data_IF_454179163511
#
_entry.id   IF_454179163511
#
_cell.length_a   1.000
_cell.length_b   1.000
_cell.length_c   1.000
_cell.angle_alpha   90.00
_cell.angle_beta   90.00
_cell.angle_gamma   90.00
#
_symmetry.space_group_name_H-M   'P 1'
#
loop_
_entity.id
_entity.type
_entity.pdbx_description
1 polymer ?
#
# COMPACT_ATOMS: atom_id res chain seq x y z
N UNK A 1 -32.34 -5.94 -32.44
CA UNK A 1 -33.27 -7.16 -32.04
C UNK A 1 -32.25 -7.66 -30.73
N UNK A 2 -32.91 -6.53 -29.56
CA UNK A 2 -32.62 -7.05 -27.93
C UNK A 2 -33.27 -6.07 -27.35
N UNK A 3 -34.53 -6.51 -27.18
CA UNK A 3 -35.64 -5.57 -26.01
C UNK A 3 -35.32 -5.43 -24.70
N UNK A 4 -35.55 -3.89 -24.90
CA UNK A 4 -35.67 -3.31 -22.87
C UNK A 4 -36.92 -3.42 -22.91
N UNK A 5 -36.93 -4.50 -21.61
CA UNK A 5 -38.38 -4.64 -20.66
C UNK A 5 -38.08 -4.04 -20.08
N UNK A 6 -39.72 -3.26 -20.15
CA UNK A 6 -40.01 -2.09 -19.33
C UNK A 6 -41.19 -3.13 -18.48
N UNK A 7 -40.43 -3.39 -17.08
CA UNK A 7 -41.81 -3.93 -16.33
C UNK A 7 -42.75 -2.59 -16.00
N UNK A 8 -43.88 -2.01 -16.67
CA UNK A 8 -44.97 -1.07 -16.25
C UNK A 8 -45.49 -1.72 -15.17
N UNK A 9 -45.10 -1.44 -13.74
CA UNK A 9 -46.16 -2.00 -12.35
C UNK A 9 -46.67 -0.69 -12.15
N UNK A 10 -48.22 -0.77 -12.38
CA UNK A 10 -49.25 -0.14 -12.07
C UNK A 10 -49.12 -0.18 -10.41
N UNK A 11 -49.37 0.49 -9.38
CA UNK A 11 -50.42 0.36 -8.24
C UNK A 11 -50.65 1.60 -7.67
N UNK A 12 -51.57 1.33 -6.71
CA UNK A 12 -52.34 2.77 -6.66
C UNK A 12 -52.01 3.66 -5.80
N UNK A 13 -53.12 5.08 -6.21
CA UNK A 13 -52.73 6.29 -4.64
C UNK A 13 -53.46 5.49 -3.33
N UNK A 14 -52.70 5.11 -2.17
CA UNK A 14 -53.13 4.64 -1.38
C UNK A 14 -51.58 5.08 0.02
N UNK A 15 -51.89 6.78 0.29
CA UNK A 15 -50.84 6.64 1.53
C UNK A 15 -51.37 5.68 2.74
N UNK A 16 -50.56 5.25 3.47
CA UNK A 16 -50.62 4.77 4.82
C UNK A 16 -49.09 4.72 5.45
N UNK A 17 -48.66 5.42 6.16
CA UNK A 17 -47.49 4.88 7.18
C UNK A 17 -47.31 3.73 7.79
N UNK A 18 -46.38 3.47 8.12
CA UNK A 18 -45.90 2.66 9.51
C UNK A 18 -44.47 2.44 9.59
N UNK A 19 -44.36 2.66 10.83
CA UNK A 19 -43.06 2.76 11.53
C UNK A 19 -42.31 1.50 11.62
N UNK A 20 -40.97 1.57 10.98
CA UNK A 20 -39.81 0.54 11.49
C UNK A 20 -38.69 1.36 12.06
N UNK A 21 -38.33 1.22 13.56
CA UNK A 21 -37.52 1.59 13.94
C UNK A 21 -36.35 1.59 13.15
N UNK A 22 -35.61 2.67 13.07
CA UNK A 22 -34.37 2.90 12.33
C UNK A 22 -33.17 1.34 13.24
N UNK A 23 -32.98 0.81 12.13
CA UNK A 23 -32.12 0.01 11.67
C UNK A 23 -31.40 0.95 11.35
N UNK A 24 -30.76 1.81 11.71
CA UNK A 24 -29.65 2.48 10.65
C UNK A 24 -28.39 1.64 10.14
N UNK A 25 -28.30 1.76 8.90
CA UNK A 25 -27.26 1.13 8.05
C UNK A 25 -25.85 1.01 8.77
N UNK A 26 -25.70 -0.05 9.61
CA UNK A 26 -23.85 -0.28 9.34
C UNK A 26 -23.78 -0.78 8.51
N UNK A 27 -24.14 -0.60 6.73
CA UNK A 27 -23.92 -1.30 5.88
C UNK A 27 -22.71 -0.53 4.96
N UNK A 28 -22.74 0.62 6.04
CA UNK A 28 -22.01 1.94 5.16
C UNK A 28 -20.32 1.76 5.34
N UNK A 29 -19.86 1.10 6.19
CA UNK A 29 -18.56 1.22 6.44
C UNK A 29 -17.66 0.29 5.39
N UNK A 30 -18.14 -0.59 5.16
CA UNK A 30 -17.53 -1.65 3.71
C UNK A 30 -16.99 -1.24 2.54
N UNK A 31 -17.32 -0.52 2.29
CA UNK A 31 -17.08 0.20 0.49
C UNK A 31 -15.93 1.39 1.06
N UNK A 32 -15.02 1.57 1.90
CA UNK A 32 -13.99 2.34 2.09
C UNK A 32 -12.78 1.76 2.11
N UNK A 33 -12.77 2.06 0.74
CA UNK A 33 -11.60 1.74 -0.40
C UNK A 33 -10.17 2.41 0.63
N UNK A 34 -10.14 1.91 1.39
CA UNK A 34 -8.24 2.91 2.06
C UNK A 34 -7.54 3.04 0.85
N UNK A 35 -7.13 4.45 1.09
CA UNK A 35 -6.32 5.14 -0.10
C UNK A 35 -5.39 4.39 0.36
N UNK A 36 -4.23 3.84 -0.90
CA UNK A 36 -2.92 3.37 -0.68
C UNK A 36 -2.16 4.53 -0.86
N UNK A 37 -0.83 4.76 0.19
CA UNK A 37 -0.64 6.07 0.56
C UNK A 37 1.32 5.91 0.62
N UNK A 38 2.08 6.22 0.56
CA UNK A 38 3.16 6.33 0.54
C UNK A 38 3.27 6.58 2.16
N UNK A 39 4.17 5.26 2.45
CA UNK A 39 4.44 5.43 3.77
C UNK A 39 5.49 5.93 4.52
N UNK A 40 5.39 6.47 5.52
CA UNK A 40 6.37 7.53 6.78
C UNK A 40 6.90 6.37 7.77
N UNK A 41 8.66 6.51 7.83
CA UNK A 41 8.83 5.21 9.15
C UNK A 41 9.82 5.94 9.68
N UNK A 42 10.69 5.75 10.67
CA UNK A 42 11.26 6.62 11.31
C UNK A 42 12.12 4.96 11.71
N UNK A 43 13.44 5.28 12.06
CA UNK A 43 14.27 4.20 12.48
C UNK A 43 15.23 4.52 13.32
N UNK A 44 15.23 3.57 14.73
CA UNK A 44 16.07 4.22 15.93
C UNK A 44 17.10 2.66 16.33
N UNK A 45 17.85 2.57 16.30
CA UNK A 45 18.71 1.14 16.79
C UNK A 45 18.97 1.18 18.14
N UNK A 46 18.73 -0.13 18.98
CA UNK A 46 18.52 -0.01 20.40
C UNK A 46 20.18 -0.54 20.39
N UNK A 47 20.43 -0.50 21.53
CA UNK A 47 21.69 -1.12 22.46
C UNK A 47 21.77 -2.45 22.12
N UNK A 48 20.63 -3.53 21.62
CA UNK A 48 20.64 -4.77 22.01
C UNK A 48 20.86 -5.35 20.23
N UNK A 49 20.59 -3.84 19.35
CA UNK A 49 20.77 -4.60 18.30
C UNK A 49 22.37 -4.39 17.77
N UNK A 50 23.19 -3.79 18.30
CA UNK A 50 24.28 -3.19 17.87
C UNK A 50 25.53 -4.83 18.88
N UNK A 51 25.05 -4.83 19.83
CA UNK A 51 25.82 -6.39 19.90
C UNK A 51 25.26 -7.52 19.05
N UNK A 52 24.25 -7.82 18.58
CA UNK A 52 23.78 -8.89 17.42
C UNK A 52 23.78 -8.80 16.62
N UNK A 53 24.23 -7.50 16.08
CA UNK A 53 24.32 -7.05 14.33
C UNK A 53 26.11 -6.76 14.14
N UNK A 54 26.63 -6.42 15.41
CA UNK A 54 28.28 -6.17 15.41
C UNK A 54 28.85 -4.43 14.93
N UNK A 55 27.92 -3.61 14.74
CA UNK A 55 27.70 -2.55 14.34
C UNK A 55 27.58 -1.57 15.74
N UNK A 56 28.94 -0.64 15.38
CA UNK A 56 29.56 0.49 16.21
C UNK A 56 28.58 1.97 15.87
N UNK A 57 27.86 1.99 16.81
CA UNK A 57 27.65 3.03 16.96
C UNK A 57 28.45 4.53 16.80
N UNK A 58 29.41 4.45 17.67
CA UNK A 58 30.72 5.48 17.39
C UNK A 58 31.34 5.46 15.83
N UNK A 59 31.54 4.84 15.26
CA UNK A 59 32.21 4.88 13.99
C UNK A 59 31.32 4.03 12.67
N UNK A 60 30.15 4.86 12.28
CA UNK A 60 29.28 4.43 11.39
C UNK A 60 30.29 3.96 9.96
N UNK A 61 29.83 2.87 9.28
CA UNK A 61 30.63 2.42 7.98
C UNK A 61 29.85 3.37 6.81
N UNK A 62 30.94 3.34 6.06
CA UNK A 62 31.40 4.99 4.51
C UNK A 62 30.30 4.84 3.91
N UNK A 63 30.04 3.37 3.12
CA UNK A 63 29.80 2.66 2.31
C UNK A 63 28.66 1.61 2.53
N UNK A 64 27.26 1.56 1.56
CA UNK A 64 26.35 0.24 1.94
C UNK A 64 26.67 -0.72 0.36
N UNK A 65 26.87 -1.69 0.68
CA UNK A 65 26.40 -2.72 0.21
C UNK A 65 25.20 -3.04 -0.44
N UNK A 66 24.12 -2.73 -1.68
CA UNK A 66 22.94 -2.98 -1.40
C UNK A 66 22.89 -3.91 -3.00
N UNK A 67 22.06 -4.96 -2.64
CA UNK A 67 21.51 -5.81 -3.44
C UNK A 67 19.94 -5.92 -3.37
N UNK A 68 19.39 -6.00 -4.56
CA UNK A 68 17.74 -6.48 -4.83
C UNK A 68 17.51 -7.67 -4.38
N UNK A 69 17.00 -8.31 -3.68
CA UNK A 69 16.77 -10.04 -3.53
C UNK A 69 14.92 -9.88 -4.11
N UNK A 70 14.04 -8.70 -3.67
CA UNK A 70 12.71 -8.69 -4.38
C UNK A 70 12.27 -8.17 -5.82
N UNK A 71 11.26 -8.54 -6.30
CA UNK A 71 11.07 -8.07 -7.75
C UNK A 71 10.07 -6.75 -7.56
N UNK A 72 10.03 -6.14 -8.44
CA UNK A 72 9.86 -4.59 -8.66
C UNK A 72 8.24 -4.82 -8.86
N UNK A 73 7.98 -6.13 -9.54
CA UNK A 73 6.38 -6.35 -10.36
C UNK A 73 5.30 -6.44 -9.38
N UNK A 74 4.05 -6.22 -9.27
CA UNK A 74 2.99 -5.70 -7.78
C UNK A 74 3.76 -4.62 -7.05
N UNK A 75 4.70 -3.67 -7.24
CA UNK A 75 5.08 -2.73 -6.29
C UNK A 75 5.00 -1.39 -6.98
N UNK A 76 4.69 -0.03 -6.10
CA UNK A 76 4.00 0.97 -5.98
C UNK A 76 5.18 1.56 -7.39
N UNK A 77 4.37 2.58 -8.17
CA UNK A 77 5.29 2.75 -9.22
C UNK A 77 6.74 4.02 -8.36
N UNK A 78 6.58 4.68 -7.49
CA UNK A 78 7.63 4.91 -6.87
C UNK A 78 8.57 4.32 -6.28
N UNK A 79 8.65 2.82 -5.87
CA UNK A 79 9.46 2.49 -5.41
C UNK A 79 10.54 1.72 -7.04
N UNK A 80 9.49 1.66 -7.84
CA UNK A 80 10.02 1.35 -9.05
C UNK A 80 11.20 1.98 -9.72
N UNK A 81 10.90 3.46 -9.74
CA UNK A 81 11.70 4.34 -9.91
C UNK A 81 12.52 5.03 -8.86
N UNK A 82 12.70 4.27 -7.75
CA UNK A 82 13.84 4.69 -6.96
C UNK A 82 14.82 3.35 -6.98
N UNK A 83 14.57 2.09 -7.47
CA UNK A 83 15.20 0.86 -8.09
C UNK A 83 15.80 1.64 -9.66
N UNK A 84 15.17 2.10 -10.15
CA UNK A 84 15.90 2.59 -11.25
C UNK A 84 17.23 3.91 -10.90
N UNK A 85 16.49 4.75 -9.95
CA UNK A 85 17.96 5.60 -10.07
C UNK A 85 19.04 4.82 -9.14
N UNK A 86 18.39 4.07 -7.93
CA UNK A 86 19.62 3.38 -7.66
C UNK A 86 20.64 2.33 -9.07
N UNK A 87 19.81 2.12 -10.26
CA UNK A 87 20.81 1.29 -10.88
C UNK A 87 20.68 0.00 -10.83
N UNK A 88 19.43 -0.52 -9.64
CA UNK A 88 18.96 -1.67 -9.32
C UNK A 88 18.25 -2.65 -10.45
N UNK A 89 18.62 -2.53 -11.30
CA UNK A 89 17.25 -2.88 -12.68
C UNK A 89 17.32 -4.24 -12.57
N UNK A 90 18.80 -5.28 -12.61
CA UNK A 90 18.92 -6.32 -12.55
C UNK A 90 19.09 -6.85 -11.37
N UNK A 91 18.40 -7.95 -11.40
CA UNK A 91 18.42 -8.35 -9.78
C UNK A 91 19.94 -9.71 -9.28
N UNK A 92 20.08 -9.59 -8.53
CA UNK A 92 21.53 -10.49 -7.73
C UNK A 92 22.66 -9.72 -8.15
N UNK A 93 22.93 -8.78 -8.86
CA UNK A 93 23.80 -8.10 -9.08
C UNK A 93 24.37 -7.19 -7.78
N UNK A 94 26.20 -7.16 -7.93
CA UNK A 94 26.57 -6.13 -7.12
C UNK A 94 27.16 -5.19 -7.43
N UNK A 95 26.42 -4.03 -6.89
CA UNK A 95 26.80 -2.86 -7.51
C UNK A 95 27.41 -2.29 -6.31
N UNK A 96 28.83 -2.38 -6.82
CA UNK A 96 29.84 -1.65 -6.65
C UNK A 96 29.42 -0.10 -6.72
N UNK A 97 29.41 0.75 -5.40
CA UNK A 97 29.99 2.15 -5.73
C UNK A 97 28.36 2.89 -6.10
N UNK A 98 27.61 3.63 -4.91
CA UNK A 98 27.12 4.48 -5.46
C UNK A 98 28.46 5.73 -4.80
N UNK A 99 29.09 5.95 -5.70
CA UNK A 99 30.07 7.75 -4.95
C UNK A 99 29.54 8.52 -5.41
N UNK A 100 29.15 9.95 -4.86
CA UNK A 100 28.42 10.50 -5.32
C UNK A 100 29.72 11.42 -5.64
#
# INVERSE_FOLDING_TARGET
MAGILRLVAQRPPGRLQTVTKGVESLICTDWIRHKFTKSRIKYFASPEDHEKYGGDPQDPHKRHIVTRIKSTRRHPYWEKDIIKMLKLEKKNYFLHQISS
#
